data_IF_265761193684
#
_entry.id   IF_265761193684
#
_cell.length_a   1.000
_cell.length_b   1.000
_cell.length_c   1.000
_cell.angle_alpha   90.00
_cell.angle_beta   90.00
_cell.angle_gamma   90.00
#
_symmetry.space_group_name_H-M   'P 1'
#
loop_
_entity.id
_entity.type
_entity.pdbx_description
1 polymer ?
#
# COMPACT_ATOMS: atom_id res chain seq x y z
N UNK A 1 16.42 -29.65 -12.66
CA UNK A 1 16.98 -28.62 -13.37
C UNK A 1 16.65 -27.44 -13.36
N UNK A 2 17.42 -26.89 -12.41
CA UNK A 2 16.04 -25.42 -11.65
C UNK A 2 17.52 -24.35 -12.26
N UNK A 3 16.23 -24.10 -13.49
CA UNK A 3 16.21 -22.54 -14.54
C UNK A 3 16.96 -21.15 -13.85
N UNK A 4 17.77 -21.10 -13.00
CA UNK A 4 18.00 -19.52 -12.73
C UNK A 4 17.45 -18.64 -13.77
N UNK A 5 16.98 -18.18 -13.52
CA UNK A 5 16.60 -16.56 -14.15
C UNK A 5 17.38 -15.53 -14.05
N UNK A 6 18.62 -15.08 -14.16
CA UNK A 6 19.30 -13.83 -13.59
C UNK A 6 18.76 -12.68 -14.26
N UNK A 7 18.16 -11.60 -13.64
CA UNK A 7 18.12 -10.00 -13.86
C UNK A 7 19.09 -9.24 -13.79
N UNK A 8 19.65 -8.85 -14.65
CA UNK A 8 20.38 -7.47 -14.31
C UNK A 8 19.60 -6.36 -14.80
N UNK A 9 20.07 -5.56 -13.40
CA UNK A 9 19.26 -4.34 -13.52
C UNK A 9 20.67 -3.04 -13.89
N UNK A 10 20.26 -2.43 -14.77
CA UNK A 10 21.31 -1.14 -14.86
C UNK A 10 20.84 0.05 -14.38
N UNK A 11 21.41 0.93 -13.70
CA UNK A 11 21.36 2.17 -12.57
C UNK A 11 21.93 2.82 -13.60
N UNK A 12 21.66 4.06 -14.16
CA UNK A 12 22.83 4.95 -15.13
C UNK A 12 24.29 4.26 -15.53
N UNK A 13 24.05 3.37 -16.63
CA UNK A 13 24.85 2.52 -17.16
C UNK A 13 25.91 2.17 -17.03
N UNK A 14 26.26 2.34 -15.33
CA UNK A 14 27.21 1.01 -14.89
C UNK A 14 26.20 -0.27 -14.23
N UNK A 15 27.25 -1.37 -14.57
CA UNK A 15 26.66 -2.78 -13.51
C UNK A 15 27.28 -2.55 -12.16
N UNK A 16 26.83 -2.17 -11.55
CA UNK A 16 27.20 -1.89 -10.23
C UNK A 16 27.36 -3.55 -9.04
N UNK A 17 26.29 -4.52 -9.23
CA UNK A 17 25.81 -5.48 -8.96
C UNK A 17 24.54 -6.28 -9.91
N UNK A 18 24.99 -7.45 -9.74
CA UNK A 18 24.40 -8.38 -10.21
C UNK A 18 23.88 -9.27 -9.29
N UNK A 19 22.34 -8.62 -9.14
CA UNK A 19 21.15 -9.08 -8.35
C UNK A 19 20.46 -10.18 -8.58
N UNK A 20 20.53 -11.46 -8.17
CA UNK A 20 20.22 -12.74 -8.55
C UNK A 20 18.70 -12.67 -7.70
N UNK A 21 18.01 -12.91 -8.27
CA UNK A 21 16.51 -13.32 -7.75
C UNK A 21 16.68 -14.41 -6.71
N UNK A 22 16.19 -14.12 -5.05
CA UNK A 22 16.02 -14.92 -4.50
C UNK A 22 14.38 -15.49 -4.56
N UNK A 23 14.58 -16.82 -4.36
CA UNK A 23 13.51 -17.58 -4.22
C UNK A 23 12.90 -17.07 -2.75
N UNK A 24 11.81 -16.47 -2.53
CA UNK A 24 10.84 -15.87 -1.09
C UNK A 24 10.49 -17.23 -1.01
N UNK A 25 10.50 -17.64 0.43
CA UNK A 25 9.83 -18.27 1.20
C UNK A 25 8.79 -17.94 2.12
N UNK A 26 7.79 -18.44 1.04
CA UNK A 26 6.29 -17.83 1.40
C UNK A 26 5.89 -17.90 3.20
N UNK A 27 6.84 -19.37 4.05
CA UNK A 27 6.90 -19.62 5.23
C UNK A 27 7.64 -18.32 6.37
N UNK A 28 8.37 -18.31 5.79
CA UNK A 28 9.19 -17.29 6.87
C UNK A 28 9.07 -16.59 6.43
N UNK A 29 7.92 -15.55 6.36
CA UNK A 29 7.61 -14.46 6.37
C UNK A 29 6.50 -14.57 7.13
N UNK A 30 5.98 -13.06 7.98
CA UNK A 30 5.61 -12.74 8.81
C UNK A 30 3.77 -12.40 8.32
N UNK A 31 3.19 -12.19 9.10
CA UNK A 31 1.71 -11.92 8.05
C UNK A 31 1.69 -10.30 7.30
N UNK A 32 2.37 -9.65 8.64
CA UNK A 32 2.54 -8.18 7.78
C UNK A 32 3.60 -8.30 6.67
N UNK A 33 4.51 -8.27 7.03
CA UNK A 33 5.80 -9.04 5.38
C UNK A 33 4.95 -9.26 4.22
N UNK A 34 4.14 -10.32 4.68
CA UNK A 34 3.22 -10.76 3.18
C UNK A 34 2.42 -9.95 2.77
N UNK A 35 1.51 -9.08 3.94
CA UNK A 35 1.15 -8.00 3.24
C UNK A 35 1.76 -6.86 2.48
N UNK A 36 2.36 -6.40 2.76
CA UNK A 36 3.48 -5.52 2.47
C UNK A 36 3.72 -6.10 0.74
N UNK A 37 4.41 -7.29 0.85
CA UNK A 37 4.72 -8.17 -0.18
C UNK A 37 3.90 -8.09 -1.92
N UNK A 38 2.32 -8.49 -0.83
CA UNK A 38 1.32 -8.24 -2.03
C UNK A 38 0.77 -7.24 -2.36
N UNK A 39 0.94 -5.86 -1.36
CA UNK A 39 1.22 -4.69 -1.83
C UNK A 39 1.78 -4.04 -2.68
N UNK A 40 3.15 -4.38 -2.51
CA UNK A 40 4.04 -4.01 -3.55
C UNK A 40 3.84 -4.64 -5.06
N UNK A 41 3.35 -6.11 -5.04
CA UNK A 41 3.51 -6.50 -6.40
C UNK A 41 2.17 -6.10 -7.10
N UNK A 42 1.37 -6.07 -6.16
CA UNK A 42 0.07 -5.35 -7.14
C UNK A 42 0.13 -4.20 -7.13
N UNK A 43 1.00 -3.26 -6.70
CA UNK A 43 1.46 -1.80 -7.08
C UNK A 43 2.17 -1.72 -8.49
N UNK A 44 2.83 -2.71 -8.36
CA UNK A 44 4.05 -2.92 -9.76
C UNK A 44 2.95 -3.27 -11.15
N UNK A 45 2.41 -4.49 -10.86
CA UNK A 45 1.28 -4.87 -12.02
C UNK A 45 0.29 -3.56 -12.61
N UNK A 46 0.17 -3.14 -11.80
CA UNK A 46 -0.65 -2.26 -11.89
C UNK A 46 -0.12 -0.84 -12.49
N UNK A 47 1.41 -0.76 -12.43
CA UNK A 47 2.03 0.28 -12.81
C UNK A 47 2.56 0.11 -14.84
N UNK A 48 2.98 -1.50 -14.58
CA UNK A 48 2.79 -1.98 -15.93
C UNK A 48 1.54 -2.07 -17.05
N UNK A 49 0.71 -1.91 -16.41
CA UNK A 49 -0.38 -1.54 -17.10
C UNK A 49 -0.76 0.00 -18.16
N UNK A 50 -1.27 -0.41 -19.27
CA UNK A 50 -1.29 0.60 -20.11
C UNK A 50 -2.78 1.45 -19.70
N UNK A 51 -3.17 1.06 -18.82
CA UNK A 51 -4.53 1.96 -18.69
C UNK A 51 -4.16 2.21 -16.85
N UNK A 52 -5.00 3.49 -16.88
CA UNK A 52 -4.88 4.10 -15.41
C UNK A 52 -5.94 3.47 -14.97
N UNK A 53 -5.98 2.34 -13.97
CA UNK A 53 -6.99 1.45 -13.24
C UNK A 53 -6.48 1.96 -11.79
N UNK A 54 -7.93 2.39 -10.93
CA UNK A 54 -8.46 2.63 -9.37
C UNK A 54 -7.39 1.51 -8.96
N UNK A 55 -6.44 1.84 -7.73
CA UNK A 55 -5.79 1.21 -6.74
C UNK A 55 -6.56 0.98 -5.50
N UNK A 56 -6.92 0.06 -5.56
CA UNK A 56 -8.22 -0.05 -4.03
C UNK A 56 -7.60 -0.80 -3.01
N UNK A 57 -7.57 -0.44 -1.97
CA UNK A 57 -6.58 -1.21 -0.76
C UNK A 57 -7.30 -1.26 0.57
N UNK A 58 -7.54 -2.56 0.90
CA UNK A 58 -8.56 -2.68 2.01
C UNK A 58 -7.97 -3.16 3.39
N UNK A 59 -8.32 -2.70 4.04
CA UNK A 59 -7.14 -2.63 5.66
C UNK A 59 -5.49 -2.81 5.48
N UNK A 60 -5.06 -1.95 4.86
CA UNK A 60 -4.08 -2.04 4.22
C UNK A 60 -2.51 -2.35 5.32
N UNK A 61 -3.36 -1.85 7.20
CA UNK A 61 -2.43 -1.62 8.18
C UNK A 61 -2.94 -2.97 9.31
N UNK A 62 -3.56 -3.68 8.97
CA UNK A 62 -4.46 -4.99 9.57
C UNK A 62 -3.39 -5.79 10.39
N UNK A 63 -2.20 -6.19 9.69
CA UNK A 63 -1.47 -7.17 10.43
C UNK A 63 0.19 -6.25 10.66
N UNK A 64 0.09 -5.25 10.68
CA UNK A 64 1.37 -4.37 10.29
C UNK A 64 1.62 -3.25 11.78
N UNK A 65 2.65 -3.48 12.26
CA UNK A 65 2.87 -2.96 13.64
C UNK A 65 3.11 -1.29 13.52
N UNK A 66 3.13 -0.47 14.82
CA UNK A 66 2.79 1.04 14.13
C UNK A 66 4.39 1.32 13.36
N UNK A 67 5.58 0.84 13.77
CA UNK A 67 6.74 1.62 13.21
C UNK A 67 6.61 1.51 11.17
N UNK A 68 6.39 0.08 10.94
CA UNK A 68 6.12 -0.83 9.87
C UNK A 68 5.24 0.26 9.15
N UNK A 69 3.77 0.32 10.00
CA UNK A 69 2.62 1.67 8.92
C UNK A 69 3.14 3.21 8.89
N UNK A 70 4.02 3.22 9.50
CA UNK A 70 5.03 5.01 9.74
C UNK A 70 5.49 4.88 8.30
N UNK A 71 6.50 3.84 8.33
CA UNK A 71 7.09 3.41 7.28
C UNK A 71 6.14 3.55 5.73
N UNK A 72 5.29 2.51 6.04
CA UNK A 72 4.67 2.59 4.03
C UNK A 72 3.55 4.04 4.13
N UNK A 73 3.19 4.69 5.06
CA UNK A 73 2.64 5.97 5.20
C UNK A 73 3.19 7.07 4.27
N UNK A 74 5.03 6.89 4.59
CA UNK A 74 5.55 7.30 4.53
C UNK A 74 6.52 7.42 2.83
N UNK A 75 6.42 6.02 2.86
CA UNK A 75 7.14 5.38 1.76
C UNK A 75 6.57 4.78 0.65
N UNK A 76 5.30 4.21 0.41
CA UNK A 76 4.60 3.49 -0.45
C UNK A 76 3.36 4.41 -0.67
N UNK A 77 2.58 4.96 0.42
CA UNK A 77 1.52 5.96 -0.14
C UNK A 77 1.68 7.13 -1.10
N UNK A 78 2.82 7.87 -0.25
CA UNK A 78 3.00 8.98 -0.49
C UNK A 78 3.33 8.60 -1.66
N UNK A 79 4.04 7.64 -2.63
CA UNK A 79 4.69 7.38 -4.17
C UNK A 79 3.50 6.99 -4.67
N UNK A 80 2.31 6.42 -4.30
CA UNK A 80 1.26 6.09 -5.25
C UNK A 80 1.18 6.94 -6.29
N UNK A 81 0.78 6.97 -7.75
CA UNK A 81 0.11 7.73 -8.57
C UNK A 81 -1.00 7.18 -8.82
N UNK A 82 -2.03 8.00 -9.87
CA UNK A 82 -3.43 7.67 -10.11
C UNK A 82 -4.38 8.04 -8.92
N UNK A 83 -5.50 7.60 -9.06
CA UNK A 83 -6.63 7.40 -8.49
C UNK A 83 -6.23 6.06 -7.18
N UNK A 84 -6.12 6.38 -5.53
CA UNK A 84 -6.21 5.65 -5.22
C UNK A 84 -7.07 5.45 -4.02
N UNK A 85 -7.90 4.35 -3.61
CA UNK A 85 -8.86 4.44 -2.58
C UNK A 85 -8.44 3.68 -1.44
N UNK A 86 -7.75 4.03 -0.02
CA UNK A 86 -7.83 3.11 1.22
C UNK A 86 -9.24 2.82 1.42
N UNK A 87 -9.62 1.89 1.79
CA UNK A 87 -10.51 1.25 3.10
C UNK A 87 -9.54 1.20 4.48
N UNK A 88 -10.52 1.79 5.40
CA UNK A 88 -9.72 1.29 6.78
C UNK A 88 -10.58 1.32 7.99
N UNK A 89 -10.46 1.13 9.09
CA UNK A 89 -10.94 1.44 10.14
C UNK A 89 -9.71 2.55 11.01
N UNK A 90 -10.91 3.19 11.84
CA UNK A 90 -9.98 4.30 12.77
C UNK A 90 -9.19 3.54 13.49
N UNK A 91 -8.56 2.45 13.90
CA UNK A 91 -7.54 1.59 14.45
C UNK A 91 -6.72 1.29 13.71
N UNK A 92 -6.74 1.22 12.87
CA UNK A 92 -5.74 1.25 11.30
C UNK A 92 -5.06 2.65 10.55
N UNK A 93 -5.56 3.21 11.12
CA UNK A 93 -5.14 4.93 10.23
C UNK A 93 -5.69 5.35 11.20
N UNK A 94 -4.91 6.37 11.90
CA UNK A 94 -5.28 7.30 12.80
C UNK A 94 -5.17 8.83 12.52
N UNK A 95 -5.24 10.06 13.12
CA UNK A 95 -4.59 11.07 12.84
C UNK A 95 -3.12 11.57 12.40
N UNK A 96 -2.32 10.73 12.68
CA UNK A 96 -0.97 10.84 12.60
C UNK A 96 -0.30 10.37 11.10
N UNK A 97 -0.98 9.19 10.59
CA UNK A 97 -0.71 8.62 9.41
C UNK A 97 -1.55 9.31 8.28
N UNK A 98 -2.83 9.89 8.61
CA UNK A 98 -3.55 10.82 7.70
C UNK A 98 -2.39 12.09 7.80
N UNK A 99 -2.25 12.71 8.68
CA UNK A 99 -1.25 14.12 8.45
C UNK A 99 -0.06 13.76 7.46
N UNK A 100 1.20 12.42 8.16
CA UNK A 100 1.88 12.04 6.98
C UNK A 100 1.42 12.14 5.58
N UNK A 101 0.35 11.69 5.16
CA UNK A 101 -0.26 11.81 3.91
C UNK A 101 -0.65 13.06 3.75
N UNK A 102 -0.88 13.93 4.23
CA UNK A 102 -2.06 15.35 3.90
C UNK A 102 -2.07 15.30 2.80
N UNK A 103 -1.04 15.98 2.02
CA UNK A 103 -0.37 16.63 0.90
C UNK A 103 -0.74 15.52 -0.18
N UNK A 104 -1.09 14.80 -0.19
CA UNK A 104 -1.75 12.92 -1.17
C UNK A 104 -3.45 12.91 -0.86
N UNK A 105 -3.99 13.52 0.43
CA UNK A 105 -5.03 13.39 0.67
C UNK A 105 -6.19 14.08 -0.62
N UNK A 106 -7.12 13.61 -1.47
CA UNK A 106 -8.32 14.05 -2.19
C UNK A 106 -8.95 14.50 -1.23
N UNK A 107 -9.48 13.97 -0.58
CA UNK A 107 -10.80 13.90 -0.05
C UNK A 107 -10.66 12.62 1.25
N UNK A 108 -11.78 12.74 2.19
CA UNK A 108 -11.72 11.54 3.54
C UNK A 108 -13.41 11.43 3.39
N UNK A 109 -13.83 10.27 3.77
CA UNK A 109 -15.18 10.06 3.91
C UNK A 109 -15.30 8.48 5.11
N UNK A 110 -16.65 8.84 5.60
CA UNK A 110 -16.66 7.71 6.38
C UNK A 110 -17.48 7.23 6.23
N UNK A 111 -17.98 6.03 6.83
CA UNK A 111 -19.02 5.17 6.50
C UNK A 111 -19.81 4.80 7.70
N UNK A 112 -20.89 5.28 8.00
CA UNK A 112 -21.71 5.31 9.18
C UNK A 112 -23.22 4.33 8.77
N UNK A 113 -23.32 3.18 9.36
CA UNK A 113 -24.18 2.45 9.82
C UNK A 113 -24.52 2.16 11.12
N UNK A 114 -25.66 3.23 11.69
CA UNK A 114 -26.53 3.27 12.81
C UNK A 114 -27.30 2.33 13.27
N UNK A 115 -28.15 1.89 12.41
CA UNK A 115 -29.29 0.70 12.10
C UNK A 115 -29.23 -0.22 11.55
N UNK A 116 -27.52 -0.83 11.07
CA UNK A 116 -27.52 -2.08 10.59
C UNK A 116 -28.37 -1.95 9.42
N UNK A 117 -29.43 -1.15 8.71
CA UNK A 117 -30.07 -1.35 7.67
C UNK A 117 -29.71 -0.82 6.06
N UNK A 118 -28.91 0.65 6.60
CA UNK A 118 -28.30 1.13 6.00
C UNK A 118 -27.00 2.01 6.12
N UNK A 119 -26.34 1.98 5.26
CA UNK A 119 -24.72 3.14 5.74
C UNK A 119 -25.11 4.24 4.70
N UNK A 120 -24.50 5.23 5.53
CA UNK A 120 -24.61 6.15 4.89
C UNK A 120 -23.19 6.95 4.68
N UNK A 121 -22.77 7.30 3.55
CA UNK A 121 -21.66 8.43 3.24
C UNK A 121 -21.54 10.19 4.08
N UNK A 122 -20.42 9.68 4.59
CA UNK A 122 -20.00 11.08 5.35
C UNK A 122 -18.84 11.86 4.87
N UNK A 123 -18.40 12.72 3.70
CA UNK A 123 -17.19 13.21 3.65
C UNK A 123 -16.79 14.01 4.90
N UNK A 124 -15.46 14.29 5.20
CA UNK A 124 -14.47 14.69 6.15
C UNK A 124 -15.23 14.58 7.24
N UNK A 125 -15.79 13.13 8.17
CA UNK A 125 -16.29 13.65 9.36
C UNK A 125 -15.41 12.97 10.21
N UNK A 126 -14.11 11.79 9.86
CA UNK A 126 -13.44 11.55 10.59
C UNK A 126 -12.17 12.30 11.06
N UNK A 127 -11.85 12.48 10.35
CA UNK A 127 -10.27 13.70 10.53
C UNK A 127 -10.71 14.76 9.86
N UNK A 128 -11.04 15.87 10.44
CA UNK A 128 -10.38 17.38 10.16
C UNK A 128 -8.83 17.57 9.08
N UNK A 129 -8.95 17.56 7.85
CA UNK A 129 -7.73 17.99 6.87
C UNK A 129 -7.85 19.08 6.75
#
# INVERSE_FOLDING_TARGET
MDSEIGMSYCASGKVDQIILPIRVDQTALSNGEKQIFIMALYHSLVQLGRHEIPFIIDTPFARIDTEHRRNISTHFFSKLHGQVFILSTNEEINSDHVQIMKDRIAATYTLENSDNKRTVVVRNAYFEV
#
